data_IF_802494936539
#
_entry.id   IF_802494936539
#
_cell.length_a   1.000
_cell.length_b   1.000
_cell.length_c   1.000
_cell.angle_alpha   90.00
_cell.angle_beta   90.00
_cell.angle_gamma   90.00
#
_symmetry.space_group_name_H-M   'P 1'
#
loop_
_entity.id
_entity.type
_entity.pdbx_description
1 polymer ?
#
# COMPACT_ATOMS: atom_id res chain seq x y z
N UNK A 1 -38.96 49.86 22.97
CA UNK A 1 -38.07 48.45 22.97
C UNK A 1 -37.28 48.47 24.86
N UNK A 2 -38.33 47.34 25.20
CA UNK A 2 -37.73 46.49 26.41
C UNK A 2 -36.14 46.33 26.53
N UNK A 3 -34.98 47.11 27.24
CA UNK A 3 -33.49 46.95 26.96
C UNK A 3 -33.40 45.46 27.25
N UNK A 4 -33.88 45.02 27.68
CA UNK A 4 -33.47 43.70 28.10
C UNK A 4 -34.00 42.22 26.83
N UNK A 5 -34.92 42.52 26.26
CA UNK A 5 -34.98 41.82 24.84
C UNK A 5 -33.75 42.14 23.80
N UNK A 6 -32.57 43.31 24.00
CA UNK A 6 -32.02 43.99 23.46
C UNK A 6 -30.66 42.71 23.87
N UNK A 7 -30.91 42.98 24.91
CA UNK A 7 -29.66 42.32 25.40
C UNK A 7 -29.84 40.52 25.45
N UNK A 8 -30.65 40.23 25.49
CA UNK A 8 -30.90 38.73 24.87
C UNK A 8 -30.31 38.52 23.64
N UNK A 9 -30.81 39.11 22.77
CA UNK A 9 -30.76 39.27 21.00
C UNK A 9 -28.97 39.56 20.84
N UNK A 10 -28.12 39.85 21.50
CA UNK A 10 -27.02 40.04 21.26
C UNK A 10 -26.27 38.53 22.15
N UNK A 11 -27.25 38.30 23.40
CA UNK A 11 -26.26 36.83 23.78
C UNK A 11 -26.40 35.86 22.67
N UNK A 12 -27.69 35.60 21.80
CA UNK A 12 -28.07 34.75 20.55
C UNK A 12 -27.11 35.20 19.51
N UNK A 13 -26.53 36.27 19.65
CA UNK A 13 -26.11 36.86 18.24
C UNK A 13 -24.42 35.90 18.39
N UNK A 14 -23.82 36.21 19.56
CA UNK A 14 -22.65 35.65 20.04
C UNK A 14 -22.35 33.89 20.20
N UNK A 15 -24.12 33.00 20.49
CA UNK A 15 -23.70 31.75 20.73
C UNK A 15 -24.47 31.03 19.38
N UNK A 16 -24.88 31.78 18.43
CA UNK A 16 -25.06 31.81 16.83
C UNK A 16 -23.77 31.38 15.95
N UNK A 17 -22.67 32.98 16.31
CA UNK A 17 -21.76 32.90 15.97
C UNK A 17 -20.29 31.64 16.26
N UNK A 18 -20.16 31.42 17.27
CA UNK A 18 -19.46 30.32 17.82
C UNK A 18 -20.45 29.20 17.50
N UNK A 19 -21.66 28.42 17.04
CA UNK A 19 -22.28 27.42 16.53
C UNK A 19 -21.72 27.49 14.79
N UNK A 20 -21.82 28.40 14.39
CA UNK A 20 -21.21 28.37 12.79
C UNK A 20 -20.33 28.43 12.68
N UNK A 21 -18.79 28.80 13.49
CA UNK A 21 -17.42 28.72 13.46
C UNK A 21 -16.80 27.08 14.00
N UNK A 22 -17.84 26.36 14.90
CA UNK A 22 -18.36 24.76 15.04
C UNK A 22 -18.11 24.27 13.71
N UNK A 23 -19.54 24.53 13.48
CA UNK A 23 -20.05 23.86 12.11
C UNK A 23 -19.35 23.67 11.23
N UNK A 24 -18.55 24.88 10.72
CA UNK A 24 -17.41 24.61 9.90
C UNK A 24 -15.92 24.18 10.23
N UNK A 25 -15.54 24.52 11.24
CA UNK A 25 -14.18 24.24 11.41
C UNK A 25 -14.36 22.62 11.36
N UNK A 26 -15.21 21.79 12.22
CA UNK A 26 -15.10 20.87 12.43
C UNK A 26 -15.04 19.72 10.99
N UNK A 27 -15.70 19.89 10.07
CA UNK A 27 -15.34 18.92 8.68
C UNK A 27 -14.23 19.45 7.99
N UNK A 28 -13.68 21.00 8.19
CA UNK A 28 -12.54 20.81 7.49
C UNK A 28 -11.21 20.71 8.04
N UNK A 29 -11.66 19.77 9.93
CA UNK A 29 -10.47 19.62 10.26
C UNK A 29 -10.33 17.91 10.05
N UNK A 30 -11.72 17.06 10.14
CA UNK A 30 -12.11 16.15 9.74
C UNK A 30 -11.27 15.71 8.62
N UNK A 31 -11.90 16.42 7.22
CA UNK A 31 -11.33 16.27 5.80
C UNK A 31 -9.66 16.69 6.11
N UNK A 32 -9.01 17.19 6.81
CA UNK A 32 -7.80 17.11 6.67
C UNK A 32 -6.68 15.93 7.17
N UNK A 33 -7.21 15.83 8.42
CA UNK A 33 -6.74 14.54 8.97
C UNK A 33 -7.00 13.53 8.14
N UNK A 34 -8.43 13.10 7.83
CA UNK A 34 -8.52 12.50 6.87
C UNK A 34 -7.30 11.73 5.74
N UNK A 35 -7.42 13.22 4.92
CA UNK A 35 -6.37 13.08 3.79
C UNK A 35 -5.05 13.20 4.24
N UNK A 36 -4.34 13.16 4.96
CA UNK A 36 -3.20 12.58 6.09
C UNK A 36 -3.01 10.89 6.13
N UNK A 37 -4.50 10.61 6.81
CA UNK A 37 -4.02 9.53 7.17
C UNK A 37 -4.00 8.28 5.77
N UNK A 38 -5.09 8.87 5.07
CA UNK A 38 -5.00 8.21 3.57
C UNK A 38 -4.14 8.12 3.17
N UNK A 39 -3.29 9.44 2.98
CA UNK A 39 -1.61 9.07 2.47
C UNK A 39 -0.75 8.18 2.84
N UNK A 40 -0.66 8.01 3.69
CA UNK A 40 0.19 7.20 4.57
C UNK A 40 -0.30 5.48 4.87
N UNK A 41 -1.61 5.60 4.53
CA UNK A 41 -1.88 4.31 4.26
C UNK A 41 -1.53 3.89 3.10
N UNK A 42 -1.94 4.12 2.23
CA UNK A 42 -1.40 4.34 0.54
C UNK A 42 -0.19 4.22 0.59
N UNK A 43 0.84 5.02 0.75
CA UNK A 43 2.00 4.44 0.61
C UNK A 43 2.75 3.55 1.28
N UNK A 44 1.83 2.67 2.50
CA UNK A 44 2.25 1.60 2.90
C UNK A 44 1.52 0.23 2.11
N UNK A 45 0.72 0.72 1.60
CA UNK A 45 -0.09 -0.43 0.39
C UNK A 45 0.34 -1.22 -0.47
N UNK A 46 1.35 0.78 -1.35
CA UNK A 46 1.91 0.77 -2.51
C UNK A 46 4.02 0.08 -1.97
N UNK A 47 3.92 -0.03 -0.65
CA UNK A 47 4.97 -0.96 0.09
C UNK A 47 4.82 -2.16 -0.52
N UNK A 48 3.41 -2.98 0.13
CA UNK A 48 3.11 -4.62 0.25
C UNK A 48 3.42 -4.62 -1.24
N UNK A 49 2.45 -3.64 -1.97
CA UNK A 49 2.47 -4.09 -3.64
C UNK A 49 3.45 -4.20 -3.96
N UNK A 50 4.51 -3.16 -3.99
CA UNK A 50 5.90 -3.51 -4.95
C UNK A 50 6.44 -5.00 -4.17
N UNK A 51 6.99 -5.26 -3.04
CA UNK A 51 6.86 -6.52 -2.09
C UNK A 51 6.58 -7.41 -2.94
N UNK A 52 5.15 -7.81 -2.69
CA UNK A 52 4.37 -8.68 -3.29
C UNK A 52 4.49 -8.92 -4.90
N UNK A 53 4.96 -7.89 -5.88
CA UNK A 53 5.31 -7.78 -7.23
C UNK A 53 6.70 -8.55 -7.21
N UNK A 54 7.34 -8.17 -6.50
CA UNK A 54 8.70 -8.64 -6.11
C UNK A 54 8.88 -10.52 -5.74
N UNK A 55 8.08 -10.60 -5.01
CA UNK A 55 7.81 -11.97 -4.13
C UNK A 55 7.05 -13.25 -6.02
N UNK A 56 6.52 -12.35 -6.36
CA UNK A 56 6.43 -12.83 -7.56
C UNK A 56 7.44 -13.21 -8.86
N UNK A 57 7.65 -12.23 -9.08
CA UNK A 57 9.26 -12.08 -9.96
C UNK A 57 10.08 -13.32 -9.49
N UNK A 58 10.28 -13.68 -8.12
CA UNK A 58 11.31 -14.23 -7.60
C UNK A 58 10.66 -15.60 -7.83
N UNK A 59 9.78 -16.32 -6.99
CA UNK A 59 9.48 -17.24 -6.55
C UNK A 59 8.10 -17.61 -7.61
N UNK A 60 7.33 -16.66 -8.74
CA UNK A 60 6.60 -17.16 -9.45
C UNK A 60 4.90 -16.75 -8.51
N UNK A 61 4.57 -16.60 -7.50
CA UNK A 61 3.59 -16.38 -6.67
C UNK A 61 3.42 -15.55 -6.09
N UNK A 62 2.45 -15.18 -5.29
CA UNK A 62 1.89 -13.93 -4.29
C UNK A 62 2.27 -14.62 -3.11
N UNK A 63 2.85 -13.65 -2.12
CA UNK A 63 2.58 -14.61 -0.74
C UNK A 63 1.10 -14.33 0.12
N UNK A 64 0.60 -15.48 0.64
CA UNK A 64 0.08 -15.25 1.50
C UNK A 64 -0.27 -14.94 2.76
N UNK A 65 0.59 -14.46 3.32
CA UNK A 65 0.93 -14.15 5.05
C UNK A 65 1.89 -12.91 4.66
N UNK A 66 1.80 -12.00 5.41
CA UNK A 66 2.50 -10.46 5.81
C UNK A 66 3.85 -10.98 5.84
N UNK A 67 3.58 -11.84 7.32
CA UNK A 67 5.43 -11.85 8.40
C UNK A 67 6.18 -12.93 7.06
N UNK A 68 5.61 -13.82 6.23
CA UNK A 68 6.49 -14.42 5.14
C UNK A 68 7.24 -13.39 4.29
N UNK A 69 6.14 -12.57 3.59
CA UNK A 69 6.65 -11.47 3.04
C UNK A 69 7.43 -10.42 3.33
N UNK A 70 7.44 -10.22 4.29
CA UNK A 70 8.48 -9.32 5.55
C UNK A 70 9.82 -9.88 5.36
N UNK A 71 10.11 -11.07 5.74
CA UNK A 71 11.58 -12.37 5.56
C UNK A 71 11.82 -12.08 4.24
N UNK A 72 10.78 -12.34 3.24
CA UNK A 72 11.50 -12.71 2.02
C UNK A 72 11.89 -11.34 1.51
N UNK A 73 11.96 -10.20 1.68
CA UNK A 73 12.08 -9.22 1.76
C UNK A 73 13.63 -8.78 1.85
N UNK A 74 13.76 -9.45 3.57
CA UNK A 74 14.80 -9.81 4.48
C UNK A 74 15.74 -10.20 3.33
N UNK A 75 15.46 -11.41 3.09
CA UNK A 75 16.67 -12.27 2.51
C UNK A 75 16.39 -12.76 1.29
N UNK A 76 15.80 -12.24 0.30
CA UNK A 76 15.62 -12.48 -1.15
C UNK A 76 16.46 -11.80 -2.18
N UNK A 77 16.78 -12.24 -2.95
CA UNK A 77 17.46 -11.68 -4.18
C UNK A 77 16.67 -11.70 -5.52
N UNK A 78 17.04 -10.28 -6.28
CA UNK A 78 17.00 -10.45 -7.56
C UNK A 78 17.83 -11.07 -8.54
N UNK A 79 17.48 -12.11 -9.48
CA UNK A 79 18.40 -13.02 -10.21
C UNK A 79 18.60 -11.86 -11.94
N UNK A 80 19.72 -11.26 -11.65
CA UNK A 80 20.39 -10.14 -12.73
C UNK A 80 20.66 -10.86 -13.97
N UNK A 81 19.28 -11.13 -15.17
CA UNK A 81 19.68 -11.87 -16.26
C UNK A 81 19.71 -11.08 -17.44
N UNK A 82 20.56 -10.87 -18.36
CA UNK A 82 20.40 -10.62 -20.12
C UNK A 82 19.86 -11.24 -20.67
N UNK A 83 19.11 -11.08 -21.55
CA UNK A 83 18.99 -11.69 -22.55
C UNK A 83 19.45 -11.21 -24.36
N UNK A 84 19.85 -12.04 -24.81
CA UNK A 84 20.74 -11.68 -25.90
C UNK A 84 20.01 -12.62 -27.12
N UNK A 85 19.87 -12.07 -28.47
CA UNK A 85 19.19 -12.93 -29.47
C UNK A 85 20.90 -12.84 -30.04
N UNK A 86 20.37 -14.70 -30.29
CA UNK A 86 22.14 -15.46 -30.91
C UNK A 86 21.35 -16.05 -32.21
N UNK A 87 23.29 -16.27 -33.00
CA UNK A 87 22.19 -17.60 -34.36
C UNK A 87 23.02 -18.74 -34.49
N UNK A 88 23.22 -19.53 -35.16
CA UNK A 88 24.21 -20.23 -35.59
C UNK A 88 23.51 -21.33 -36.59
N UNK A 89 24.33 -21.51 -37.82
CA UNK A 89 23.95 -22.68 -38.76
C UNK A 89 24.05 -24.10 -38.14
N UNK A 90 23.08 -24.73 -38.40
CA UNK A 90 22.41 -25.89 -38.09
C UNK A 90 22.37 -27.12 -39.65
N UNK A 91 23.01 -27.84 -39.67
CA UNK A 91 22.88 -28.50 -40.93
C UNK A 91 21.22 -29.41 -40.51
N UNK A 92 20.53 -29.22 -41.57
CA UNK A 92 19.20 -29.48 -41.36
C UNK A 92 19.17 -30.95 -42.36
N UNK A 93 19.06 -32.64 -41.82
CA UNK A 93 18.91 -33.42 -42.32
C UNK A 93 17.76 -33.91 -43.46
N UNK A 94 16.72 -33.20 -43.26
CA UNK A 94 15.30 -33.11 -44.30
C UNK A 94 15.68 -32.47 -45.73
N UNK A 95 16.37 -30.86 -45.66
CA UNK A 95 16.73 -30.21 -46.39
C UNK A 95 18.36 -30.75 -47.05
N UNK A 96 19.09 -30.87 -46.62
CA UNK A 96 20.32 -31.20 -46.53
C UNK A 96 21.27 -29.80 -47.33
N UNK A 97 20.61 -28.95 -46.58
CA UNK A 97 21.13 -27.50 -46.14
C UNK A 97 21.49 -26.82 -44.98
N UNK A 98 22.50 -26.04 -44.59
CA UNK A 98 23.04 -25.25 -43.41
C UNK A 98 21.85 -24.37 -43.19
N UNK A 99 20.91 -24.28 -42.30
CA UNK A 99 19.88 -23.23 -41.95
C UNK A 99 20.26 -22.82 -40.41
N UNK A 100 19.58 -21.11 -40.72
CA UNK A 100 20.23 -20.34 -40.03
C UNK A 100 19.71 -20.76 -38.72
N UNK A 101 19.49 -20.97 -37.49
CA UNK A 101 18.66 -21.07 -36.18
C UNK A 101 19.07 -19.85 -35.41
N UNK A 102 17.77 -19.72 -34.82
CA UNK A 102 17.81 -18.28 -34.45
C UNK A 102 17.90 -18.67 -32.21
N UNK A 103 18.50 -18.15 -31.81
CA UNK A 103 18.30 -18.78 -30.19
C UNK A 103 18.23 -17.68 -29.20
N UNK A 104 17.58 -18.14 -28.31
CA UNK A 104 17.78 -16.90 -27.60
C UNK A 104 18.43 -17.16 -26.13
N UNK A 105 20.16 -16.61 -26.14
CA UNK A 105 20.54 -17.00 -25.03
C UNK A 105 20.36 -15.69 -23.72
N UNK A 106 20.11 -16.74 -22.11
CA UNK A 106 19.89 -16.31 -21.07
C UNK A 106 21.22 -15.79 -20.00
N UNK A 107 21.87 -15.35 -19.82
CA UNK A 107 22.62 -15.27 -19.08
C UNK A 107 22.39 -14.13 -17.49
N UNK A 108 23.10 -15.55 -17.06
CA UNK A 108 22.72 -14.31 -15.11
C UNK A 108 23.92 -13.65 -15.17
N UNK A 109 23.80 -12.27 -15.09
CA UNK A 109 24.76 -11.13 -14.63
C UNK A 109 25.25 -11.12 -13.21
N UNK A 110 24.50 -11.39 -12.55
CA UNK A 110 25.10 -11.62 -10.63
C UNK A 110 23.48 -11.59 -10.22
N UNK A 111 23.56 -11.13 -8.46
CA UNK A 111 22.28 -11.20 -7.79
C UNK A 111 22.09 -9.27 -7.17
N UNK A 112 21.14 -8.79 -7.06
CA UNK A 112 20.86 -7.68 -6.21
C UNK A 112 19.99 -8.17 -5.40
N UNK A 113 20.15 -7.52 -4.16
CA UNK A 113 19.18 -7.75 -3.00
C UNK A 113 17.54 -7.22 -3.15
N UNK A 114 16.61 -7.48 -2.88
CA UNK A 114 15.03 -7.10 -2.89
C UNK A 114 15.40 -6.08 -2.03
N UNK A 115 15.58 -6.05 -0.60
CA UNK A 115 15.43 -4.87 -0.02
C UNK A 115 16.14 -4.03 -0.55
N UNK A 116 17.53 -3.46 -1.17
CA UNK A 116 18.21 -2.54 -1.20
C UNK A 116 17.59 -1.93 -2.73
N UNK A 117 16.87 -3.08 -3.62
CA UNK A 117 16.06 -2.47 -4.86
C UNK A 117 15.00 -1.56 -4.63
N UNK A 118 14.18 -2.13 -3.35
CA UNK A 118 12.91 -1.61 -3.25
C UNK A 118 12.81 -0.48 -2.36
N UNK A 119 13.85 -0.49 -0.96
CA UNK A 119 13.71 0.22 0.14
C UNK A 119 14.97 0.99 0.57
N UNK A 120 15.96 0.39 -0.44
CA UNK A 120 17.31 1.30 -0.23
C UNK A 120 17.99 0.84 1.36
N UNK A 121 18.16 1.92 2.25
CA UNK A 121 18.91 2.18 3.25
C UNK A 121 17.27 1.83 4.33
N UNK A 122 16.44 1.91 3.81
CA UNK A 122 15.31 2.37 5.17
C UNK A 122 14.89 0.93 5.07
N UNK A 123 14.28 0.66 6.55
CA UNK A 123 13.79 -0.33 7.09
C UNK A 123 12.30 -0.07 7.35
N UNK A 124 11.57 0.62 6.39
CA UNK A 124 10.08 0.86 6.57
C UNK A 124 9.24 -0.32 5.96
N UNK A 125 9.66 -1.35 5.26
CA UNK A 125 9.28 -2.58 5.25
C UNK A 125 8.94 -3.69 6.60
N UNK A 126 9.91 -3.49 7.38
CA UNK A 126 9.64 -4.47 8.17
C UNK A 126 8.19 -3.66 9.06
N UNK A 127 7.69 -2.59 9.27
CA UNK A 127 6.14 -1.84 9.62
C UNK A 127 5.31 -1.76 8.73
N UNK A 128 5.67 -2.21 7.47
CA UNK A 128 4.45 -2.37 6.40
C UNK A 128 3.29 -2.99 6.97
N UNK A 129 3.13 -4.36 7.36
CA UNK A 129 2.08 -5.13 8.34
C UNK A 129 0.82 -3.92 8.72
N UNK A 130 1.59 -3.37 9.56
CA UNK A 130 0.94 -2.40 10.25
C UNK A 130 0.05 -1.12 10.24
N UNK A 131 -0.78 -1.07 10.36
CA UNK A 131 -1.82 0.32 10.31
C UNK A 131 -1.16 1.89 10.79
N UNK A 132 -0.83 2.79 9.68
CA UNK A 132 -0.07 4.12 10.57
C UNK A 132 -1.33 5.20 11.05
N UNK A 133 -2.15 4.56 12.24
CA UNK A 133 -2.89 5.40 12.79
C UNK A 133 -2.76 5.49 14.27
N UNK A 134 -2.53 6.31 14.83
CA UNK A 134 -2.36 6.79 15.99
C UNK A 134 -3.60 6.13 17.01
N UNK A 135 -3.32 5.39 18.06
CA UNK A 135 -3.78 4.36 18.62
C UNK A 135 -4.47 3.21 17.98
N UNK A 136 -3.86 2.90 16.91
CA UNK A 136 -4.63 1.51 16.78
C UNK A 136 -3.10 0.95 15.66
N UNK A 137 -2.20 1.01 16.60
CA UNK A 137 -0.81 0.53 15.89
C UNK A 137 -0.40 -1.33 16.28
N UNK A 138 -1.10 -2.05 17.20
CA UNK A 138 -1.36 -2.90 16.84
C UNK A 138 -2.45 -3.45 15.69
N UNK A 139 -3.18 -3.07 14.59
CA UNK A 139 -3.85 -3.37 13.89
C UNK A 139 -3.13 -3.52 12.52
N UNK A 140 -3.03 -4.94 11.52
CA UNK A 140 -2.67 -5.45 10.53
C UNK A 140 -3.62 -5.28 9.15
N UNK A 141 -2.72 -4.91 8.48
CA UNK A 141 -3.37 -5.38 7.07
C UNK A 141 -4.08 -6.85 6.85
N UNK A 142 -5.42 -6.87 6.25
CA UNK A 142 -5.45 -8.53 5.60
C UNK A 142 -5.32 -8.15 4.16
N UNK A 143 -4.64 -9.64 4.26
CA UNK A 143 -3.71 -10.08 2.49
C UNK A 143 -5.11 -11.56 2.46
N UNK A 144 -5.13 -10.97 1.03
CA UNK A 144 -6.09 -12.48 0.46
C UNK A 144 -5.23 -13.09 -0.82
N UNK A 145 -4.97 -13.79 -1.48
CA UNK A 145 -4.33 -14.68 -2.52
C UNK A 145 -5.40 -15.65 -3.02
N UNK A 146 -5.42 -15.47 -4.62
CA UNK A 146 -6.14 -16.41 -5.58
C UNK A 146 -5.57 -16.43 -6.69
N UNK A 147 -6.19 -17.37 -7.60
CA UNK A 147 -5.71 -17.72 -8.76
C UNK A 147 -7.21 -17.35 -9.46
N UNK A 148 -7.43 -16.46 -10.66
CA UNK A 148 -7.95 -16.46 -11.28
C UNK A 148 -7.89 -17.42 -13.00
N UNK A 149 -8.40 -17.97 -13.25
CA UNK A 149 -9.15 -18.34 -14.41
C UNK A 149 -9.43 -17.62 -14.93
N UNK A 150 -8.84 -16.90 -16.42
CA UNK A 150 -9.77 -16.44 -17.78
C UNK A 150 -9.62 -17.25 -18.91
N UNK A 151 -10.31 -18.03 -19.72
CA UNK A 151 -10.10 -19.05 -20.70
C UNK A 151 -9.18 -19.95 -20.78
N UNK A 152 -8.71 -20.35 -19.53
CA UNK A 152 -7.86 -21.05 -19.39
C UNK A 152 -5.85 -20.38 -19.26
N UNK A 153 -6.34 -19.39 -18.74
CA UNK A 153 -5.09 -18.89 -18.33
C UNK A 153 -5.15 -18.48 -16.84
N UNK A 154 -4.65 -19.20 -16.20
CA UNK A 154 -3.74 -18.85 -14.53
C UNK A 154 -3.14 -17.98 -14.38
N UNK A 155 -4.51 -16.74 -13.83
CA UNK A 155 -3.24 -15.42 -13.51
C UNK A 155 -3.76 -14.95 -11.73
N UNK A 156 -2.44 -15.82 -10.88
CA UNK A 156 -2.11 -15.09 -9.99
C UNK A 156 -2.63 -13.52 -9.48
N UNK A 157 -2.94 -13.37 -8.66
CA UNK A 157 -4.16 -11.83 -7.76
C UNK A 157 -3.88 -12.13 -6.25
N UNK A 158 -3.59 -11.28 -5.88
CA UNK A 158 -3.72 -10.98 -4.47
C UNK A 158 -4.78 -9.60 -4.23
N UNK A 159 -5.04 -9.19 -2.96
CA UNK A 159 -5.96 -8.22 -2.49
C UNK A 159 -5.46 -8.36 -0.87
N UNK A 160 -5.40 -6.44 -0.46
CA UNK A 160 -4.92 -6.23 0.71
C UNK A 160 -5.95 -5.18 1.05
N UNK A 161 -6.75 -5.66 2.31
CA UNK A 161 -7.74 -4.96 2.63
C UNK A 161 -7.32 -4.37 4.01
N UNK A 162 -8.39 -3.13 4.65
CA UNK A 162 -8.45 -2.40 5.35
C UNK A 162 -9.22 -1.91 6.12
N UNK A 163 -10.36 -2.30 7.19
CA UNK A 163 -11.04 -1.63 7.75
C UNK A 163 -11.72 -0.25 7.65
N UNK A 164 -12.36 -0.04 7.25
CA UNK A 164 -12.86 1.94 7.08
C UNK A 164 -12.74 2.28 8.30
N UNK A 165 -13.35 1.25 8.90
CA UNK A 165 -13.84 1.96 10.65
C UNK A 165 -12.21 2.47 11.64
N UNK A 166 -11.21 1.91 11.05
CA UNK A 166 -9.79 2.32 11.51
C UNK A 166 -9.45 3.81 10.93
N UNK A 167 -10.26 4.15 10.50
CA UNK A 167 -9.61 5.69 9.54
C UNK A 167 -10.59 6.81 9.82
N UNK A 168 -11.87 6.46 10.35
CA UNK A 168 -12.81 7.40 10.84
C UNK A 168 -12.85 7.66 12.51
N UNK A 169 -12.04 6.70 13.23
CA UNK A 169 -11.97 6.84 14.40
C UNK A 169 -11.11 8.09 14.95
N UNK A 170 -11.98 9.45 15.35
CA UNK A 170 -11.82 10.23 15.63
C UNK A 170 -11.36 9.91 16.99
N UNK A 171 -11.08 9.10 17.57
CA UNK A 171 -10.69 9.31 19.43
C UNK A 171 -10.70 10.57 19.85
N UNK A 172 -10.80 11.75 19.25
CA UNK A 172 -10.96 13.00 20.64
C UNK A 172 -11.22 12.50 21.58
N UNK A 173 -10.43 12.80 22.47
CA UNK A 173 -10.58 12.80 24.10
C UNK A 173 -11.87 13.20 24.50
N UNK A 174 -12.50 11.90 24.60
CA UNK A 174 -14.17 12.14 24.89
C UNK A 174 -14.04 12.41 26.52
N UNK A 175 -12.34 12.09 27.22
CA UNK A 175 -12.12 12.39 28.52
C UNK A 175 -12.31 13.92 28.41
N UNK A 176 -11.94 14.89 27.83
CA UNK A 176 -11.06 16.59 28.27
C UNK A 176 -12.56 16.95 28.42
N UNK A 177 -13.59 16.46 27.40
CA UNK A 177 -15.31 17.30 27.24
C UNK A 177 -15.94 16.90 28.63
N UNK A 178 -15.71 16.15 29.50
CA UNK A 178 -16.62 14.93 30.84
C UNK A 178 -16.05 15.78 31.79
N UNK A 179 -14.70 16.63 31.68
CA UNK A 179 -13.88 16.60 33.10
C UNK A 179 -14.31 18.34 33.56
N UNK A 180 -14.73 19.27 32.63
CA UNK A 180 -15.08 20.73 33.36
C UNK A 180 -16.99 20.66 33.36
N UNK A 181 -16.75 19.49 34.73
CA UNK A 181 -18.52 20.26 35.69
C UNK A 181 -17.70 20.38 36.79
#
# INVERSE_FOLDING_TARGET
>A
MKTGIQALLWGFMYLFAYKIYDSINGPIAFNNIKTERYAKVISKLKDIGNAQAAHKDVLGYYSDNLDSLVAFVDTAQYTLIQKRDSSYLEFDRVYRIDMLREVIVIDTLGFASVKDSLFGDSERYKNMMFIPVKGQEDKRFTLNTDILDNNGYRLPVFEVKVSKELFFTIKTNIWLLLKRK
#
